data_IF_517649943817
#
_entry.id   IF_517649943817
#
_cell.length_a   1.000
_cell.length_b   1.000
_cell.length_c   1.000
_cell.angle_alpha   90.00
_cell.angle_beta   90.00
_cell.angle_gamma   90.00
#
_symmetry.space_group_name_H-M   'P 1'
#
loop_
_entity.id
_entity.type
_entity.pdbx_description
1 polymer ?
#
# COMPACT_ATOMS: atom_id res chain seq x y z
N UNK A 1 16.48 1.80 24.31
CA UNK A 1 17.28 2.95 23.98
C UNK A 1 16.93 4.53 24.06
N UNK A 2 17.87 5.30 24.19
CA UNK A 2 17.21 6.59 24.22
C UNK A 2 17.17 7.70 22.79
N UNK A 3 16.66 7.88 22.66
CA UNK A 3 16.40 8.83 21.61
C UNK A 3 16.09 10.01 21.68
N UNK A 4 16.73 11.62 21.00
CA UNK A 4 16.37 12.58 21.46
C UNK A 4 15.45 12.90 20.20
N UNK A 5 14.17 13.49 20.26
CA UNK A 5 13.02 14.09 19.32
C UNK A 5 13.06 15.21 19.20
N UNK A 6 12.86 16.37 18.54
CA UNK A 6 13.04 17.91 18.04
C UNK A 6 11.13 17.77 18.38
N UNK A 7 10.43 18.31 19.50
CA UNK A 7 8.93 18.30 19.61
C UNK A 7 9.03 20.15 19.90
N UNK A 8 7.92 20.34 19.58
CA UNK A 8 7.57 21.59 20.55
C UNK A 8 6.84 21.86 21.40
N UNK A 9 7.39 22.86 22.13
CA UNK A 9 7.47 23.35 23.76
C UNK A 9 6.12 22.78 24.46
N UNK A 10 5.09 23.68 23.65
CA UNK A 10 4.00 23.61 23.68
C UNK A 10 3.26 21.88 24.10
N UNK A 11 3.64 21.11 23.01
CA UNK A 11 3.25 19.64 22.79
C UNK A 11 3.95 18.66 23.90
N UNK A 12 4.81 19.51 24.50
CA UNK A 12 6.14 18.60 25.50
C UNK A 12 5.24 18.76 26.77
N UNK A 13 4.42 20.34 27.00
CA UNK A 13 3.98 20.39 27.71
C UNK A 13 2.56 20.03 28.10
N UNK A 14 1.43 19.86 26.87
CA UNK A 14 0.63 19.20 27.09
C UNK A 14 0.73 17.69 27.50
N UNK A 15 1.81 16.90 26.60
CA UNK A 15 2.27 15.65 27.38
C UNK A 15 2.00 15.08 28.12
N UNK A 16 3.34 15.96 29.15
CA UNK A 16 3.58 16.18 30.47
C UNK A 16 2.47 16.31 31.31
N UNK A 17 1.48 16.97 31.11
CA UNK A 17 0.15 17.26 31.93
C UNK A 17 -0.77 16.20 32.03
N UNK A 18 -0.65 15.60 30.57
CA UNK A 18 -1.47 14.19 30.33
C UNK A 18 -1.49 13.07 31.36
N UNK A 19 0.16 13.00 30.84
CA UNK A 19 0.99 11.73 31.59
C UNK A 19 0.47 11.62 32.87
N UNK A 20 0.70 13.06 33.62
CA UNK A 20 0.80 12.99 34.98
C UNK A 20 -0.78 12.63 35.71
N UNK A 21 -1.83 13.42 34.88
CA UNK A 21 -3.06 12.94 35.31
C UNK A 21 -3.29 11.65 35.12
N UNK A 22 -2.64 10.98 33.91
CA UNK A 22 -3.26 9.54 34.00
C UNK A 22 -2.37 8.49 34.78
N UNK A 23 -1.15 9.15 35.82
CA UNK A 23 -0.67 8.26 36.31
C UNK A 23 0.97 7.86 36.05
N UNK A 24 1.02 8.06 34.76
CA UNK A 24 1.92 7.39 33.89
C UNK A 24 3.41 8.15 33.68
N UNK A 25 3.91 7.83 32.80
CA UNK A 25 5.58 9.25 32.24
C UNK A 25 5.33 8.90 31.30
N UNK A 26 5.99 10.48 31.52
CA UNK A 26 6.01 11.11 29.73
C UNK A 26 6.88 9.86 28.56
N UNK A 27 7.33 9.05 29.01
CA UNK A 27 8.18 7.74 28.00
C UNK A 27 7.23 7.15 27.86
N UNK A 28 6.41 6.58 28.37
CA UNK A 28 5.24 5.24 28.74
C UNK A 28 4.25 5.78 28.04
N UNK A 29 4.02 7.11 27.94
CA UNK A 29 2.80 7.98 26.64
C UNK A 29 3.67 8.16 25.41
N UNK A 30 4.77 8.37 25.33
CA UNK A 30 5.46 8.29 23.92
C UNK A 30 5.44 7.28 23.35
N UNK A 31 6.16 5.87 23.98
CA UNK A 31 6.22 4.79 23.57
C UNK A 31 4.91 3.64 23.44
N UNK A 32 3.12 4.44 23.81
CA UNK A 32 1.87 4.38 23.43
C UNK A 32 1.81 4.59 22.32
N UNK A 33 1.74 5.57 22.23
CA UNK A 33 1.48 6.72 20.94
C UNK A 33 2.30 6.23 19.74
N UNK A 34 3.60 5.87 20.27
CA UNK A 34 4.34 5.07 18.84
C UNK A 34 3.78 3.95 18.45
N UNK A 35 3.55 2.97 19.53
CA UNK A 35 3.05 1.78 19.16
C UNK A 35 1.68 1.77 18.28
N UNK A 36 0.64 2.67 18.58
CA UNK A 36 -0.67 2.58 18.22
C UNK A 36 -0.77 3.25 16.96
N UNK A 37 0.09 4.02 16.88
CA UNK A 37 0.55 4.53 15.09
C UNK A 37 1.21 3.62 14.33
N UNK A 38 1.96 2.84 14.47
CA UNK A 38 2.75 1.64 13.94
C UNK A 38 1.44 0.19 13.27
N UNK A 39 0.73 0.28 14.60
CA UNK A 39 -0.49 -0.86 14.71
C UNK A 39 -0.86 -0.03 13.78
N UNK A 40 -1.20 1.30 13.12
CA UNK A 40 -2.43 1.69 12.23
C UNK A 40 -2.26 0.48 10.97
N UNK A 41 -3.32 0.18 9.91
CA UNK A 41 -3.39 -0.45 8.77
C UNK A 41 -2.43 0.34 8.20
N UNK A 42 -1.51 0.66 7.21
CA UNK A 42 -1.02 1.28 6.42
C UNK A 42 -2.34 1.05 5.24
N UNK A 43 -3.04 2.39 4.66
CA UNK A 43 -4.09 1.52 3.62
C UNK A 43 -3.55 1.12 2.55
N UNK A 44 -3.80 0.14 2.20
CA UNK A 44 -3.25 -0.52 0.98
C UNK A 44 -3.04 0.17 -0.14
N UNK A 45 -1.99 0.16 -0.31
CA UNK A 45 -1.77 0.90 -1.41
C UNK A 45 -2.98 0.70 -3.33
N UNK A 46 -3.27 1.67 -3.57
CA UNK A 46 -4.37 1.30 -4.97
C UNK A 46 -3.79 0.53 -5.66
N UNK A 47 -4.18 -0.75 -5.84
CA UNK A 47 -3.59 -1.69 -6.82
C UNK A 47 -3.59 -0.44 -8.48
N UNK A 48 -2.24 -0.29 -8.60
CA UNK A 48 -1.89 0.17 -9.42
C UNK A 48 -2.32 -1.12 -11.08
N UNK A 49 -2.81 -0.89 -11.93
CA UNK A 49 -2.71 -2.12 -13.20
C UNK A 49 -1.57 -1.57 -13.82
N UNK A 50 -0.30 -1.85 -14.54
CA UNK A 50 0.65 -1.49 -14.89
C UNK A 50 0.42 -2.68 -16.46
N UNK A 51 -0.09 -2.10 -17.53
CA UNK A 51 -0.64 -2.51 -18.58
C UNK A 51 1.05 -3.15 -19.35
N UNK A 52 0.83 -4.40 -19.51
CA UNK A 52 1.97 -5.07 -20.27
C UNK A 52 1.91 -4.95 -21.64
N UNK A 53 2.12 -3.87 -22.34
CA UNK A 53 1.65 -3.34 -24.35
C UNK A 53 3.06 -4.82 -24.59
N UNK A 54 2.51 -5.37 -25.73
CA UNK A 54 2.83 -5.32 -27.04
C UNK A 54 2.98 -5.26 -28.10
N UNK A 55 4.03 -5.37 -29.12
CA UNK A 55 3.61 -4.67 -30.52
C UNK A 55 3.18 -5.89 -30.79
N UNK A 56 1.94 -6.18 -31.69
CA UNK A 56 1.15 -7.20 -32.29
C UNK A 56 0.63 -6.94 -33.70
N UNK A 57 1.53 -7.80 -34.12
CA UNK A 57 1.10 -7.90 -35.54
C UNK A 57 0.12 -8.46 -36.33
N UNK A 58 -0.97 -8.68 -36.83
CA UNK A 58 -2.00 -9.47 -37.43
C UNK A 58 -1.21 -10.87 -37.91
N UNK A 59 -1.69 -12.07 -37.59
CA UNK A 59 -1.15 -13.18 -38.27
C UNK A 59 -1.89 -13.06 -39.73
N UNK A 60 -0.69 -13.82 -40.24
CA UNK A 60 -1.11 -13.77 -42.16
C UNK A 60 -2.24 -15.14 -42.16
N UNK A 61 -2.92 -14.16 -42.65
CA UNK A 61 -3.90 -15.45 -43.36
C UNK A 61 -4.85 -16.13 -43.18
N UNK A 62 -5.70 -14.88 -41.73
CA UNK A 62 -6.78 -15.36 -41.21
C UNK A 62 -7.65 -13.98 -41.31
N UNK A 63 -8.96 -14.68 -41.79
CA UNK A 63 -9.93 -13.73 -41.61
C UNK A 63 -10.40 -13.39 -40.91
N UNK A 64 -10.44 -12.21 -40.28
CA UNK A 64 -11.41 -11.42 -38.96
C UNK A 64 -12.89 -11.70 -39.02
N UNK A 65 -13.01 -11.98 -39.83
CA UNK A 65 -15.10 -11.52 -40.58
C UNK A 65 -15.26 -13.44 -40.38
N UNK A 66 -14.07 -14.46 -39.94
CA UNK A 66 -14.94 -15.66 -39.92
C UNK A 66 -14.47 -16.12 -38.47
N UNK A 67 -15.61 -16.11 -37.72
CA UNK A 67 -15.27 -16.04 -36.06
C UNK A 67 -15.16 -17.87 -36.18
N UNK A 68 -15.42 -18.38 -36.80
CA UNK A 68 -14.88 -19.91 -36.06
C UNK A 68 -13.39 -20.16 -36.62
N UNK A 69 -12.21 -19.28 -37.90
CA UNK A 69 -11.61 -19.45 -37.68
C UNK A 69 -10.51 -19.05 -36.76
N UNK A 70 -11.05 -17.60 -35.95
CA UNK A 70 -10.19 -16.97 -34.70
C UNK A 70 -10.28 -17.73 -33.98
N UNK A 71 -11.68 -18.40 -33.65
CA UNK A 71 -11.90 -19.34 -32.45
C UNK A 71 -10.79 -20.27 -32.28
N UNK A 72 -10.52 -20.88 -33.16
CA UNK A 72 -9.44 -21.87 -33.05
C UNK A 72 -8.24 -21.72 -33.20
N UNK A 73 -7.84 -20.50 -33.63
CA UNK A 73 -6.51 -19.87 -33.09
C UNK A 73 -6.17 -19.69 -31.88
N UNK A 74 -7.34 -19.08 -31.05
CA UNK A 74 -7.18 -18.80 -29.86
C UNK A 74 -6.84 -19.66 -28.71
N UNK A 75 -7.70 -21.11 -29.17
CA UNK A 75 -8.33 -21.97 -28.59
C UNK A 75 -7.61 -23.14 -28.67
N UNK A 76 -6.61 -22.86 -29.86
CA UNK A 76 -6.17 -24.27 -30.21
C UNK A 76 -4.80 -24.56 -29.26
N UNK A 77 -4.65 -23.98 -28.87
CA UNK A 77 -3.07 -24.16 -27.73
C UNK A 77 -3.54 -25.10 -26.84
N UNK A 78 -3.20 -26.19 -27.38
CA UNK A 78 -3.67 -27.40 -26.01
C UNK A 78 -1.94 -27.31 -25.70
N UNK A 79 -1.34 -27.82 -24.37
CA UNK A 79 -0.08 -27.88 -23.91
C UNK A 79 0.33 -29.06 -24.85
#
# INVERSE_FOLDING_TARGET
MKTTIDIADGLLEEARTHAKAEGTTLRALVERGLREVLARPVPEKPWRWEPVTFELHPEPGVDLRNWDQVREIIYSDEP
#
